data_IF_265399729965
#
_entry.id   IF_265399729965
#
_cell.length_a   1.000
_cell.length_b   1.000
_cell.length_c   1.000
_cell.angle_alpha   90.00
_cell.angle_beta   90.00
_cell.angle_gamma   90.00
#
_symmetry.space_group_name_H-M   'P 1'
#
loop_
_entity.id
_entity.type
_entity.pdbx_description
1 polymer ?
#
# COMPACT_ATOMS: atom_id res chain seq x y z
N UNK A 1 -10.08 13.35 30.00
CA UNK A 1 -10.47 11.48 29.79
C UNK A 1 -10.29 12.00 27.94
N UNK A 2 -9.51 12.60 26.80
CA UNK A 2 -9.66 12.70 25.55
C UNK A 2 -8.31 12.28 24.67
N UNK A 3 -7.90 11.54 25.38
CA UNK A 3 -6.55 10.98 24.59
C UNK A 3 -7.10 9.64 23.77
N UNK A 4 -7.98 8.92 23.96
CA UNK A 4 -8.81 7.80 23.36
C UNK A 4 -9.07 7.91 22.05
N UNK A 5 -10.12 9.00 21.70
CA UNK A 5 -10.48 9.74 20.14
C UNK A 5 -9.53 9.93 19.50
N UNK A 6 -8.83 10.60 19.45
CA UNK A 6 -7.47 11.35 18.62
C UNK A 6 -7.08 9.97 18.12
N UNK A 7 -6.25 9.08 19.06
CA UNK A 7 -5.46 7.94 18.28
C UNK A 7 -6.45 6.78 16.97
N UNK A 8 -8.10 6.42 17.51
CA UNK A 8 -9.08 5.62 16.83
C UNK A 8 -9.01 6.67 15.37
N UNK A 9 -9.13 7.93 15.48
CA UNK A 9 -9.56 8.49 14.09
C UNK A 9 -7.95 8.38 13.49
N UNK A 10 -7.18 8.64 13.92
CA UNK A 10 -5.74 8.86 13.37
C UNK A 10 -5.53 7.03 12.96
N UNK A 11 -5.78 6.02 13.22
CA UNK A 11 -5.91 4.79 12.50
C UNK A 11 -6.49 4.19 11.62
N UNK A 12 -8.00 5.14 11.58
CA UNK A 12 -8.78 4.83 10.53
C UNK A 12 -8.47 5.83 9.35
N UNK A 13 -7.87 6.77 9.21
CA UNK A 13 -7.89 8.19 8.53
C UNK A 13 -6.08 6.71 7.71
N UNK A 14 -5.73 5.69 8.41
CA UNK A 14 -4.26 5.19 7.84
C UNK A 14 -5.26 4.18 7.13
N UNK A 15 -5.77 2.84 7.69
CA UNK A 15 -6.45 1.84 6.64
C UNK A 15 -7.14 2.63 5.28
N UNK A 16 -7.96 3.79 5.45
CA UNK A 16 -8.64 4.19 3.92
C UNK A 16 -6.87 4.62 3.51
N UNK A 17 -5.68 5.13 3.90
CA UNK A 17 -4.66 5.33 2.70
C UNK A 17 -4.08 4.50 2.31
N UNK A 18 -4.08 2.86 3.63
CA UNK A 18 -3.60 1.97 2.85
C UNK A 18 -4.60 1.09 1.58
N UNK A 19 -5.70 1.12 1.88
CA UNK A 19 -6.95 0.91 0.87
C UNK A 19 -6.44 1.58 -0.61
N UNK A 20 -6.21 3.16 -0.15
CA UNK A 20 -6.31 4.39 -1.70
C UNK A 20 -5.15 3.47 -2.58
N UNK A 21 -3.99 3.14 -1.58
CA UNK A 21 -2.39 2.55 -2.15
C UNK A 21 -2.88 1.17 -2.81
N UNK A 22 -4.05 0.41 -2.54
CA UNK A 22 -4.23 -0.72 -3.27
C UNK A 22 -4.90 -0.70 -4.46
N UNK A 23 -5.45 0.24 -4.11
CA UNK A 23 -6.65 0.61 -5.11
C UNK A 23 -6.08 1.41 -6.29
N UNK A 24 -4.79 2.28 -6.06
CA UNK A 24 -4.00 3.04 -6.85
C UNK A 24 -3.62 1.77 -7.77
N UNK A 25 -2.75 1.22 -6.83
CA UNK A 25 -2.06 -0.51 -7.69
C UNK A 25 -2.56 -0.86 -8.63
N UNK A 26 -3.87 -0.67 -8.32
CA UNK A 26 -4.88 -1.77 -9.54
C UNK A 26 -5.10 -0.98 -10.12
N UNK A 27 -5.12 0.04 -10.51
CA UNK A 27 -5.23 1.12 -11.73
C UNK A 27 -3.90 0.97 -12.25
N UNK A 28 -2.36 0.77 -11.84
CA UNK A 28 -1.17 0.81 -12.45
C UNK A 28 -0.99 -0.68 -13.31
N UNK A 29 -1.82 -1.75 -12.55
CA UNK A 29 -1.70 -2.73 -13.35
C UNK A 29 -2.87 -3.28 -14.16
N UNK A 30 -3.83 -2.06 -14.46
CA UNK A 30 -4.75 -2.65 -15.27
C UNK A 30 -5.52 -3.25 -14.74
N UNK A 31 -5.93 -3.84 -13.54
CA UNK A 31 -6.67 -3.95 -13.43
C UNK A 31 -8.49 -4.12 -13.03
N UNK A 32 -9.31 -3.88 -14.17
CA UNK A 32 -10.25 -3.43 -13.81
C UNK A 32 -10.95 -4.14 -12.31
N UNK A 33 -10.88 -2.29 -11.98
CA UNK A 33 -11.75 -1.98 -10.74
C UNK A 33 -13.04 -3.11 -10.52
N UNK A 34 -13.19 -4.23 -9.66
CA UNK A 34 -14.93 -4.56 -9.34
C UNK A 34 -16.18 -3.14 -9.85
N UNK A 35 -16.68 -3.00 -10.16
CA UNK A 35 -17.52 -1.89 -10.27
C UNK A 35 -17.61 -1.60 -8.99
N UNK A 36 -17.63 -0.04 -9.10
CA UNK A 36 -17.12 0.76 -7.71
C UNK A 36 -18.25 0.22 -7.00
N UNK A 37 -18.07 -0.55 -5.47
CA UNK A 37 -18.82 -0.74 -4.29
C UNK A 37 -20.33 0.07 -4.79
N UNK A 38 -21.55 -0.01 -5.07
CA UNK A 38 -22.36 0.97 -5.14
C UNK A 38 -23.26 1.98 -4.17
N UNK A 39 -22.25 2.07 -2.98
CA UNK A 39 -21.98 3.57 -2.48
C UNK A 39 -21.31 4.64 -2.72
N UNK A 40 -21.96 5.73 -3.16
CA UNK A 40 -21.70 6.99 -3.71
C UNK A 40 -20.55 7.54 -2.64
N UNK A 41 -20.42 7.31 -1.43
CA UNK A 41 -19.45 7.92 -0.83
C UNK A 41 -18.22 7.48 -0.76
N UNK A 42 -17.94 6.47 -0.99
CA UNK A 42 -16.76 5.89 -1.61
C UNK A 42 -16.38 6.16 -3.25
N UNK A 43 -16.95 6.45 -4.26
CA UNK A 43 -16.69 7.23 -5.40
C UNK A 43 -16.46 8.07 -4.91
N UNK A 44 -16.66 9.48 -4.71
CA UNK A 44 -15.66 10.58 -4.27
C UNK A 44 -13.85 10.36 -4.22
N UNK A 45 -14.36 8.93 -3.25
CA UNK A 45 -12.88 8.74 -2.37
C UNK A 45 -11.98 8.18 -3.74
N UNK A 46 -12.38 7.97 -4.69
CA UNK A 46 -11.83 7.58 -5.94
C UNK A 46 -11.37 8.54 -6.67
N UNK A 47 -11.41 9.31 -6.27
CA UNK A 47 -11.15 11.08 -7.15
C UNK A 47 -9.58 10.36 -8.23
N UNK A 48 -9.41 10.22 -8.86
CA UNK A 48 -8.51 9.68 -10.19
C UNK A 48 -7.23 9.73 -9.47
N UNK A 49 -6.92 8.40 -9.19
CA UNK A 49 -5.17 8.12 -7.98
C UNK A 49 -4.19 8.67 -8.93
N UNK A 50 -4.64 9.29 -10.14
CA UNK A 50 -3.73 10.10 -11.53
C UNK A 50 -3.55 11.28 -10.85
N UNK A 51 -4.48 11.97 -9.95
CA UNK A 51 -4.03 13.12 -10.26
C UNK A 51 -2.53 13.54 -8.69
N UNK A 52 -2.79 12.31 -8.42
CA UNK A 52 -0.98 11.86 -7.53
C UNK A 52 -0.37 12.07 -8.48
N UNK A 53 0.82 12.72 -8.16
CA UNK A 53 2.10 13.06 -8.93
C UNK A 53 3.27 11.53 -8.64
N UNK A 54 3.03 11.16 -7.29
CA UNK A 54 3.35 10.01 -6.89
C UNK A 54 3.31 9.03 -7.45
N UNK A 55 1.44 8.36 -7.81
CA UNK A 55 1.32 7.58 -8.88
C UNK A 55 1.65 7.38 -10.41
N UNK A 56 1.54 8.78 -10.58
CA UNK A 56 2.21 9.43 -12.53
C UNK A 56 3.76 8.53 -12.35
N UNK A 57 4.39 8.85 -11.17
CA UNK A 57 5.66 8.63 -11.00
C UNK A 57 6.18 6.90 -11.09
N UNK A 58 5.40 6.58 -9.90
CA UNK A 58 4.84 5.01 -9.92
C UNK A 58 5.04 4.33 -11.24
N UNK A 59 3.84 4.52 -11.72
CA UNK A 59 3.23 4.02 -13.49
C UNK A 59 4.03 4.07 -14.12
N UNK A 60 5.17 5.26 -14.31
CA UNK A 60 6.03 5.47 -15.12
C UNK A 60 7.40 5.05 -15.26
N UNK A 61 7.85 4.66 -13.52
CA UNK A 61 9.05 3.64 -13.35
C UNK A 61 8.42 2.29 -13.60
N UNK A 62 6.91 1.93 -13.39
CA UNK A 62 6.45 0.45 -13.34
C UNK A 62 6.60 0.44 -15.03
N UNK A 63 6.15 1.21 -15.90
CA UNK A 63 6.08 0.89 -17.43
C UNK A 63 7.98 0.24 -17.85
N UNK A 64 8.76 1.72 -17.18
CA UNK A 64 10.31 1.35 -17.73
C UNK A 64 10.75 0.40 -17.33
N UNK A 65 10.33 -0.54 -15.88
CA UNK A 65 11.30 -1.63 -15.13
C UNK A 65 10.53 -2.73 -15.63
N UNK A 66 9.39 -2.73 -15.21
CA UNK A 66 7.96 -3.75 -15.18
C UNK A 66 8.13 -4.40 -13.69
N UNK A 67 7.36 -3.64 -12.52
CA UNK A 67 8.28 -4.07 -11.46
C UNK A 67 6.84 -5.07 -10.76
N UNK A 68 7.45 -6.01 -10.10
CA UNK A 68 7.00 -6.82 -9.91
C UNK A 68 5.57 -6.56 -8.42
N UNK A 69 4.94 -6.28 -8.97
CA UNK A 69 3.54 -6.10 -8.35
C UNK A 69 3.48 -6.90 -6.79
N UNK A 70 3.68 -8.07 -6.72
CA UNK A 70 4.17 -8.37 -5.44
C UNK A 70 4.50 -8.05 -4.23
N UNK A 71 5.51 -7.12 -4.44
CA UNK A 71 6.37 -6.94 -3.41
C UNK A 71 6.10 -5.40 -3.32
N UNK A 72 4.96 -5.18 -4.02
CA UNK A 72 4.05 -3.59 -3.53
C UNK A 72 3.40 -3.89 -2.48
N UNK A 73 2.36 -5.12 -3.12
CA UNK A 73 1.41 -5.51 -2.55
C UNK A 73 1.79 -6.06 -0.92
N UNK A 74 2.86 -6.49 -1.28
CA UNK A 74 3.25 -6.67 0.54
C UNK A 74 4.06 -5.83 1.47
N UNK A 75 4.21 -4.59 1.01
CA UNK A 75 4.96 -3.67 1.46
C UNK A 75 3.35 -2.84 1.98
N UNK A 76 2.36 -2.75 1.00
CA UNK A 76 0.80 -2.40 1.78
C UNK A 76 0.34 -3.02 3.17
N UNK A 77 1.02 -4.41 2.39
CA UNK A 77 0.16 -5.53 3.52
C UNK A 77 0.92 -5.49 4.91
N UNK A 78 2.06 -5.61 4.80
CA UNK A 78 3.06 -4.99 6.11
C UNK A 78 2.64 -3.56 6.76
N UNK A 79 2.61 -2.60 6.34
CA UNK A 79 1.89 -1.27 6.55
C UNK A 79 0.72 -1.12 7.22
N UNK A 80 -0.26 -2.02 6.89
CA UNK A 80 -1.40 -1.99 7.27
C UNK A 80 -1.38 -3.30 8.66
N UNK A 81 -0.47 -3.80 8.86
CA UNK A 81 -0.44 -4.56 9.59
C UNK A 81 0.15 -3.88 11.02
N UNK A 82 1.00 -3.03 10.49
CA UNK A 82 1.86 -1.84 11.68
C UNK A 82 0.91 -1.28 12.28
N UNK A 83 -0.76 -1.21 11.86
CA UNK A 83 -1.65 0.01 12.80
C UNK A 83 -2.30 -1.14 13.61
N UNK A 84 -2.10 -2.21 13.38
CA UNK A 84 -3.00 -3.31 14.03
C UNK A 84 -1.73 -3.81 15.64
N UNK A 85 -0.35 -4.03 14.47
CA UNK A 85 0.67 -5.07 15.72
C UNK A 85 1.44 -3.74 16.54
N UNK A 86 0.87 -4.38 18.05
CA UNK A 86 2.10 -3.30 18.40
C UNK A 86 3.88 -3.63 18.88
N UNK A 87 3.72 -5.13 19.04
CA UNK A 87 4.86 -5.36 19.29
C UNK A 87 4.96 -6.61 18.58
N UNK A 88 6.39 -6.95 17.99
CA UNK A 88 6.75 -8.61 17.70
C UNK A 88 7.30 -9.18 18.44
N UNK A 89 6.26 -10.65 18.75
CA UNK A 89 6.80 -10.64 19.83
C UNK A 89 8.05 -12.34 19.97
N UNK A 90 8.07 -12.48 18.57
CA UNK A 90 9.41 -13.64 18.48
C UNK A 90 10.49 -13.60 17.20
N UNK A 91 11.60 -13.61 17.54
CA UNK A 91 12.21 -14.14 16.48
C UNK A 91 11.89 -13.89 15.10
N UNK A 92 10.90 -15.34 14.77
CA UNK A 92 9.91 -15.44 13.36
C UNK A 92 9.62 -14.23 12.87
N UNK A 93 8.56 -13.78 13.75
CA UNK A 93 8.01 -12.76 13.65
C UNK A 93 8.95 -11.14 13.03
N UNK A 94 9.95 -11.15 13.58
CA UNK A 94 10.70 -10.37 13.13
C UNK A 94 11.67 -9.79 11.50
N UNK A 95 11.62 -12.07 11.73
CA UNK A 95 12.28 -11.91 10.02
C UNK A 95 11.20 -12.06 9.26
N UNK A 96 10.29 -12.39 9.46
CA UNK A 96 9.21 -12.26 8.08
C UNK A 96 8.76 -10.91 8.16
N UNK A 97 8.90 -9.86 9.44
CA UNK A 97 8.43 -8.39 8.89
C UNK A 97 9.48 -8.04 7.93
N UNK A 98 10.54 -8.53 8.39
CA UNK A 98 12.05 -7.82 7.54
C UNK A 98 11.76 -8.59 6.05
N UNK A 99 11.49 -9.53 6.14
CA UNK A 99 11.52 -9.99 4.57
C UNK A 99 9.67 -9.04 3.79
N UNK A 100 8.68 -8.32 4.58
CA UNK A 100 7.75 -8.38 4.09
C UNK A 100 8.00 -6.73 3.54
N UNK A 101 9.02 -6.00 4.55
CA UNK A 101 9.56 -4.88 4.24
C UNK A 101 10.80 -4.32 3.99
N UNK A 102 11.78 -4.65 3.91
CA UNK A 102 13.27 -4.41 3.77
C UNK A 102 13.48 -5.74 2.18
N UNK A 103 13.43 -6.70 2.83
CA UNK A 103 13.44 -7.63 1.25
C UNK A 103 12.89 -7.08 0.29
N UNK A 104 11.41 -6.56 0.24
CA UNK A 104 10.21 -6.24 -0.92
C UNK A 104 11.26 -4.67 -1.59
N UNK A 105 11.35 -4.04 -0.48
CA UNK A 105 12.44 -3.18 -1.32
C UNK A 105 13.37 -2.97 -1.99
N UNK A 106 14.18 -4.10 -1.39
CA UNK A 106 15.56 -4.85 -2.05
C UNK A 106 15.34 -5.38 -3.23
N UNK A 107 14.76 -6.22 -3.24
CA UNK A 107 13.86 -6.71 -4.89
C UNK A 107 13.60 -5.97 -5.43
N UNK A 108 12.42 -4.71 -5.67
CA UNK A 108 12.09 -4.05 -6.21
C UNK A 108 13.46 -3.15 -7.03
N UNK A 109 14.57 -2.77 -5.93
CA UNK A 109 15.40 -2.22 -6.30
C UNK A 109 16.43 -2.89 -7.36
N UNK A 110 16.36 -4.18 -7.22
CA UNK A 110 17.35 -5.11 -8.24
C UNK A 110 16.79 -4.62 -9.59
N UNK A 111 15.48 -5.06 -9.55
CA UNK A 111 14.36 -4.72 -10.65
C UNK A 111 14.85 -3.24 -11.39
N UNK A 112 15.41 -2.56 -10.29
CA UNK A 112 15.30 -1.49 -11.12
C UNK A 112 17.12 -1.33 -12.14
N UNK A 113 17.72 -2.39 -11.66
CA UNK A 113 18.70 -2.37 -12.13
C UNK A 113 18.90 -3.42 -13.45
N UNK A 114 18.08 -4.27 -13.38
CA UNK A 114 17.80 -5.33 -14.45
C UNK A 114 17.92 -6.77 -14.01
N UNK A 115 18.07 -6.79 -12.63
CA UNK A 115 17.83 -8.06 -11.66
C UNK A 115 17.16 -8.83 -11.27
#
# INVERSE_FOLDING_TARGET
ETGGVQDSTSTIALQIRMQWWKDALGEIYGEQSAPPASDPALQNLTTSCWNSPIVRALDNANQEVGFTRRFLDRLIDSRALDLEVLQLATLDESINYAEDTVSSLLYLTLETVGV
#
